data_IF_111485122008
#
_entry.id   IF_111485122008
#
_cell.length_a   1.000
_cell.length_b   1.000
_cell.length_c   1.000
_cell.angle_alpha   90.00
_cell.angle_beta   90.00
_cell.angle_gamma   90.00
#
_symmetry.space_group_name_H-M   'P 1'
#
loop_
_entity.id
_entity.type
_entity.pdbx_description
1 polymer ?
#
# COMPACT_ATOMS: atom_id res chain seq x y z
N UNK A 1 -11.60 7.65 -6.72
CA UNK A 1 -10.14 7.25 -6.27
C UNK A 1 -9.09 8.40 -6.30
N UNK A 2 -9.24 9.62 -7.24
CA UNK A 2 -8.08 10.28 -7.23
C UNK A 2 -7.96 11.43 -5.95
N UNK A 3 -9.38 11.82 -5.46
CA UNK A 3 -9.04 12.60 -4.16
C UNK A 3 -8.36 11.67 -3.17
N UNK A 4 -8.33 10.35 -3.76
CA UNK A 4 -7.96 9.58 -1.90
C UNK A 4 -6.48 9.61 -2.29
N UNK A 5 -5.93 9.30 -3.44
CA UNK A 5 -4.66 8.91 -4.08
C UNK A 5 -3.98 10.73 -3.48
N UNK A 6 -4.24 11.45 -3.59
CA UNK A 6 -4.23 13.18 -3.10
C UNK A 6 -4.45 13.22 -1.76
N UNK A 7 -5.09 13.03 -0.95
CA UNK A 7 -5.32 12.67 0.65
C UNK A 7 -3.89 11.99 0.78
N UNK A 8 -3.30 10.35 0.36
CA UNK A 8 -2.47 9.81 0.74
C UNK A 8 -1.36 10.49 0.94
N UNK A 9 -1.04 11.25 -0.28
CA UNK A 9 -0.05 11.88 -0.95
C UNK A 9 0.45 13.02 -0.20
N UNK A 10 -0.38 13.42 0.78
CA UNK A 10 -0.31 14.55 1.20
C UNK A 10 0.01 14.34 3.18
N UNK A 11 -0.71 13.27 3.11
CA UNK A 11 -0.29 12.42 4.31
C UNK A 11 1.18 11.70 4.46
N UNK A 12 1.63 12.00 3.57
CA UNK A 12 3.15 11.34 2.93
C UNK A 12 3.74 12.46 3.12
N UNK A 13 3.62 13.81 2.67
CA UNK A 13 4.06 14.71 2.55
C UNK A 13 4.60 15.67 3.75
N UNK A 14 3.34 15.20 4.67
CA UNK A 14 3.67 16.23 6.00
C UNK A 14 4.56 15.02 7.14
N UNK A 15 4.81 14.01 6.51
CA UNK A 15 5.72 12.88 7.19
C UNK A 15 7.30 13.49 6.61
N UNK A 16 7.61 14.23 5.53
CA UNK A 16 8.45 14.46 4.99
C UNK A 16 9.09 13.73 3.96
N UNK A 17 7.48 13.10 3.58
CA UNK A 17 8.21 12.18 2.07
C UNK A 17 7.50 12.01 1.06
N UNK A 18 7.66 12.57 -0.05
CA UNK A 18 7.21 12.95 -1.75
C UNK A 18 7.10 11.99 -2.39
N UNK A 19 5.55 11.49 -2.26
CA UNK A 19 5.35 9.56 -3.08
C UNK A 19 5.15 10.25 -4.36
N UNK A 20 5.04 9.23 -5.61
CA UNK A 20 4.62 9.69 -6.43
C UNK A 20 3.46 8.92 -6.67
N UNK A 21 2.64 9.29 -7.43
CA UNK A 21 1.36 8.50 -7.69
C UNK A 21 1.52 7.02 -8.16
N UNK A 22 2.34 6.82 -8.76
CA UNK A 22 2.87 5.42 -8.97
C UNK A 22 3.11 4.51 -7.47
N UNK A 23 3.39 5.40 -6.59
CA UNK A 23 3.75 4.47 -5.23
C UNK A 23 2.72 4.24 -4.34
N UNK A 24 1.95 5.45 -4.67
CA UNK A 24 0.80 5.46 -3.72
C UNK A 24 -0.76 4.58 -4.11
N UNK A 25 -0.04 4.48 -5.89
CA UNK A 25 -1.06 3.45 -6.28
C UNK A 25 -1.20 1.80 -5.87
N UNK A 26 0.02 1.94 -5.95
CA UNK A 26 0.97 0.20 -5.85
C UNK A 26 0.73 -0.23 -3.96
N UNK A 27 0.68 1.03 -3.42
CA UNK A 27 0.25 1.01 -1.53
C UNK A 27 -1.30 0.87 -1.71
N UNK A 28 -2.77 1.30 -2.54
CA UNK A 28 -2.96 1.13 -2.73
C UNK A 28 -3.61 -1.06 -3.07
N UNK A 29 -3.10 -0.64 -4.41
CA UNK A 29 -3.57 -2.08 -4.20
C UNK A 29 -2.74 -2.92 -3.65
N UNK A 30 -1.80 -3.00 -3.24
CA UNK A 30 -1.48 -3.97 -1.92
C UNK A 30 -2.54 -4.01 -0.98
N UNK A 31 -2.82 -2.91 -0.77
CA UNK A 31 -4.25 -2.99 0.77
C UNK A 31 -5.24 -3.93 -0.02
N UNK A 32 -5.36 -3.60 -1.32
CA UNK A 32 -6.56 -4.11 -1.39
C UNK A 32 -6.78 -6.03 -1.58
N UNK A 33 -5.20 -6.02 -2.01
CA UNK A 33 -4.91 -7.42 -2.37
C UNK A 33 -5.06 -7.83 -0.53
N UNK A 34 -4.58 -7.60 0.19
CA UNK A 34 -4.54 -8.17 1.73
C UNK A 34 -5.93 -8.25 2.21
N UNK A 35 -6.56 -7.04 2.15
CA UNK A 35 -8.02 -6.95 2.47
C UNK A 35 -9.00 -7.84 1.90
N UNK A 36 -8.24 -8.14 0.56
CA UNK A 36 -9.34 -9.12 -0.37
C UNK A 36 -10.85 -9.00 0.23
N UNK A 37 -11.39 -7.77 -0.45
CA UNK A 37 -12.64 -7.46 -0.81
C UNK A 37 -13.56 -7.94 -1.06
N UNK A 38 -14.98 -8.38 -0.16
CA UNK A 38 -15.96 -9.22 -1.02
C UNK A 38 -16.53 -8.35 -2.72
N UNK A 39 -16.51 -9.46 -3.55
CA UNK A 39 -17.01 -9.46 -4.69
C UNK A 39 -18.19 -8.21 -4.18
N UNK A 40 -19.34 -8.38 -3.75
CA UNK A 40 -20.40 -7.71 -3.45
C UNK A 40 -20.39 -6.26 -3.13
N UNK A 41 -18.77 -5.87 -2.65
CA UNK A 41 -18.83 -4.27 -2.16
C UNK A 41 -18.40 -3.57 -3.46
N UNK A 42 -19.23 -2.30 -3.59
CA UNK A 42 -18.98 -1.41 -4.36
C UNK A 42 -17.98 -0.92 -4.39
N UNK A 43 -17.52 0.58 -5.32
CA UNK A 43 -16.28 1.10 -5.07
C UNK A 43 -16.52 2.05 -3.73
N UNK A 44 -17.68 2.58 -3.42
CA UNK A 44 -17.55 3.29 -2.08
C UNK A 44 -17.75 2.43 -0.82
N UNK A 45 -17.94 1.64 -0.85
CA UNK A 45 -17.81 0.99 0.50
C UNK A 45 -16.32 0.46 0.33
N UNK A 46 -15.92 -0.09 -0.49
CA UNK A 46 -14.35 -0.06 -0.77
C UNK A 46 -13.67 0.90 -0.04
N UNK A 47 -14.26 2.01 -0.78
CA UNK A 47 -13.39 3.53 -0.27
C UNK A 47 -12.82 3.90 0.87
N UNK A 48 -14.73 3.27 1.90
CA UNK A 48 -14.67 3.84 3.19
C UNK A 48 -13.77 2.76 3.66
N UNK A 49 -13.51 1.70 3.60
CA UNK A 49 -12.60 0.82 4.18
C UNK A 49 -11.43 1.74 4.14
N UNK A 50 -10.66 1.61 3.08
CA UNK A 50 -9.31 2.21 2.55
C UNK A 50 -9.18 3.35 3.26
N UNK A 51 -10.31 4.25 3.77
CA UNK A 51 -10.76 5.73 4.84
C UNK A 51 -9.60 5.53 6.03
N UNK A 52 -10.73 4.72 6.41
CA UNK A 52 -10.32 3.97 7.41
C UNK A 52 -9.15 3.91 8.26
N UNK A 53 -8.23 3.19 7.06
CA UNK A 53 -6.55 2.61 7.08
C UNK A 53 -5.76 3.37 6.38
N UNK A 54 -6.78 4.37 6.21
CA UNK A 54 -5.66 5.55 5.59
C UNK A 54 -4.21 5.82 6.13
N UNK A 55 -4.05 5.68 7.07
CA UNK A 55 -2.69 6.09 7.93
C UNK A 55 -1.76 4.98 7.48
N UNK A 56 -1.78 3.17 7.59
CA UNK A 56 -1.58 2.30 7.11
C UNK A 56 -1.21 2.50 5.67
N UNK A 57 -2.18 2.67 4.53
CA UNK A 57 -1.57 3.10 3.47
C UNK A 57 -0.44 3.90 3.13
N UNK A 58 -0.57 5.39 4.04
CA UNK A 58 0.52 6.01 3.85
C UNK A 58 1.81 5.81 4.29
N UNK A 59 1.70 5.15 5.33
CA UNK A 59 3.00 4.51 5.78
C UNK A 59 3.46 3.25 5.03
N UNK A 60 2.31 2.80 4.37
CA UNK A 60 2.78 1.72 3.41
C UNK A 60 3.60 2.25 2.16
N UNK A 61 2.99 3.73 1.80
CA UNK A 61 3.72 4.32 0.27
C UNK A 61 5.18 4.41 0.98
N UNK A 62 5.29 5.24 1.84
CA UNK A 62 6.19 6.06 2.50
C UNK A 62 7.78 4.63 2.45
N UNK A 63 7.11 3.29 2.96
CA UNK A 63 7.51 2.43 2.91
C UNK A 63 8.12 1.57 1.22
N UNK A 64 6.90 1.51 0.50
CA UNK A 64 7.49 1.48 -1.15
C UNK A 64 8.06 2.63 -1.21
N UNK A 65 8.33 3.68 -1.21
CA UNK A 65 9.09 4.64 -1.99
C UNK A 65 10.56 4.38 -1.35
N UNK A 66 10.69 3.67 -0.14
CA UNK A 66 11.80 3.99 0.84
C UNK A 66 12.88 2.49 -0.19
N UNK A 67 11.67 1.44 -0.32
CA UNK A 67 12.59 0.18 -0.58
C UNK A 67 12.93 0.40 -2.33
N UNK A 68 12.22 1.15 -3.31
CA UNK A 68 12.18 1.50 -4.37
C UNK A 68 13.40 1.67 -4.57
N UNK A 69 14.16 2.87 -3.98
CA UNK A 69 15.68 3.83 -3.90
C UNK A 69 15.76 2.23 -3.91
N UNK A 70 16.04 1.47 -2.28
CA UNK A 70 17.07 0.66 -2.35
C UNK A 70 17.21 -0.89 -2.67
N UNK A 71 15.74 -0.73 -3.64
CA UNK A 71 15.84 -2.18 -4.57
C UNK A 71 16.65 -2.23 -6.04
N UNK A 72 16.56 -0.83 -6.51
CA UNK A 72 17.37 -0.14 -7.99
C UNK A 72 18.94 -0.44 -7.16
N UNK A 73 19.45 -0.41 -6.04
CA UNK A 73 20.74 -0.69 -5.77
C UNK A 73 20.76 -2.09 -5.67
N UNK A 74 19.75 -2.67 -5.46
CA UNK A 74 20.43 -4.28 -4.84
C UNK A 74 19.49 -5.32 -6.61
N UNK A 75 18.87 -4.85 -7.22
CA UNK A 75 18.29 -5.16 -8.00
C UNK A 75 18.84 -6.59 -8.31
N UNK A 76 20.34 -6.29 -8.71
CA UNK A 76 20.99 -7.05 -9.00
C UNK A 76 21.72 -7.86 -8.05
N UNK A 77 21.41 -8.17 -6.64
CA UNK A 77 21.86 -9.16 -5.71
C UNK A 77 21.47 -10.27 -5.84
N UNK A 78 19.99 -10.27 -5.77
CA UNK A 78 19.21 -11.19 -5.47
C UNK A 78 18.21 -11.44 -5.68
N UNK A 79 17.41 -12.33 -5.99
CA UNK A 79 16.56 -12.76 -6.24
C UNK A 79 15.47 -12.93 -5.16
N UNK A 80 15.80 -13.95 -4.37
CA UNK A 80 15.65 -14.60 -3.02
C UNK A 80 15.01 -12.84 -2.28
N UNK A 81 16.10 -12.20 -2.46
CA UNK A 81 15.73 -11.02 -1.47
C UNK A 81 14.57 -10.20 -2.02
N UNK A 82 14.15 -10.32 -2.94
CA UNK A 82 13.16 -9.51 -3.69
C UNK A 82 12.13 -10.45 -2.92
N UNK A 83 11.92 -11.95 -2.69
CA UNK A 83 10.61 -12.20 -2.31
C UNK A 83 10.33 -12.16 -1.27
N UNK A 84 11.17 -11.97 -0.19
CA UNK A 84 11.12 -11.35 1.14
C UNK A 84 10.78 -10.03 1.65
N UNK A 85 10.84 -9.30 0.24
CA UNK A 85 10.69 -7.99 0.21
C UNK A 85 9.64 -7.73 0.12
N UNK A 86 8.37 -8.75 -0.22
CA UNK A 86 7.07 -8.26 -0.40
C UNK A 86 6.47 -8.85 1.09
N UNK A 87 7.03 -9.54 1.69
CA UNK A 87 6.25 -10.07 2.88
C UNK A 87 6.94 -8.80 3.83
N UNK A 88 7.56 -8.42 3.36
CA UNK A 88 8.02 -6.78 4.00
C UNK A 88 7.29 -5.80 4.43
N UNK A 89 6.32 -6.02 3.82
CA UNK A 89 5.13 -4.28 4.36
C UNK A 89 5.11 -3.91 5.75
N UNK A 90 5.69 -3.65 6.61
CA UNK A 90 5.09 -3.63 7.57
C UNK A 90 4.25 -2.73 8.30
N UNK A 91 3.94 -2.05 7.13
CA UNK A 91 2.44 -1.06 7.54
C UNK A 91 1.69 -1.63 7.68
N UNK A 92 1.28 -3.14 6.40
CA UNK A 92 0.19 -3.98 6.55
C UNK A 92 0.01 -5.39 7.51
N UNK A 93 1.38 -4.99 8.21
CA UNK A 93 1.30 -6.29 9.12
C UNK A 93 0.53 -6.78 10.24
N UNK A 94 -0.62 -5.91 9.96
CA UNK A 94 -1.71 -6.40 11.34
C UNK A 94 -3.00 -5.82 10.64
N UNK A 95 -2.85 -6.26 9.32
CA UNK A 95 -4.18 -5.94 8.06
C UNK A 95 -4.67 -7.03 7.93
N UNK A 96 -5.92 -7.32 7.91
CA UNK A 96 -6.46 -8.78 8.30
C UNK A 96 -7.74 -8.23 6.92
N UNK A 97 -7.53 -9.98 6.02
CA UNK A 97 -8.27 -9.65 5.17
C UNK A 97 -9.85 -10.08 5.14
N UNK A 98 -10.64 -9.63 4.34
CA UNK A 98 -11.82 -10.22 4.68
C UNK A 98 -11.97 -11.83 4.23
N UNK A 99 -12.34 -12.48 4.98
CA UNK A 99 -12.63 -13.91 4.67
C UNK A 99 -13.29 -14.25 3.49
N UNK A 100 -13.13 -15.17 2.99
CA UNK A 100 -13.53 -15.01 1.08
C UNK A 100 -14.86 -16.29 1.66
N UNK A 101 -15.32 -16.37 2.02
CA UNK A 101 -16.52 -17.11 2.27
C UNK A 101 -17.79 -17.30 1.64
N UNK A 102 -18.12 -17.97 1.20
CA UNK A 102 -19.28 -17.99 0.71
C UNK A 102 -20.37 -18.80 0.86
#
# INVERSE_FOLDING_TARGET
MEEFIAKIKSMTTEYGVETSDLVVDLAIEQFETIRNYPHSWDETKKLADMEKNKAKIAMAAIEIDSKDGAENQLSHSENGTSRSYYDGIMAYKDVIGFANVV
#
